data_IF_451656567794
#
_entry.id   IF_451656567794
#
_cell.length_a   1.000
_cell.length_b   1.000
_cell.length_c   1.000
_cell.angle_alpha   90.00
_cell.angle_beta   90.00
_cell.angle_gamma   90.00
#
_symmetry.space_group_name_H-M   'P 1'
#
loop_
_entity.id
_entity.type
_entity.pdbx_description
1 polymer ?
#
# COMPACT_ATOMS: atom_id res chain seq x y z
N UNK A 1 15.68 2.82 0.73
CA UNK A 1 15.19 1.63 0.14
C UNK A 1 13.74 1.73 -0.42
N UNK A 2 14.20 1.92 -2.05
CA UNK A 2 13.07 2.37 -2.69
C UNK A 2 11.77 1.16 -3.47
N UNK A 3 10.35 1.59 -3.47
CA UNK A 3 9.39 0.64 -3.87
C UNK A 3 8.50 1.20 -5.26
N UNK A 4 8.68 0.12 -6.19
CA UNK A 4 7.53 0.59 -6.93
C UNK A 4 6.24 0.56 -6.93
N UNK A 5 5.16 1.24 -6.89
CA UNK A 5 3.96 0.79 -6.91
C UNK A 5 3.43 0.99 -8.29
N UNK A 6 2.91 -0.02 -8.98
CA UNK A 6 2.09 0.33 -10.21
C UNK A 6 0.99 0.29 -10.33
N UNK A 7 0.13 1.64 -10.47
CA UNK A 7 -1.13 1.94 -10.33
C UNK A 7 -1.78 2.07 -11.64
N UNK A 8 -3.28 1.82 -12.26
CA UNK A 8 -4.01 2.51 -13.05
C UNK A 8 -4.33 3.23 -13.74
N UNK A 9 -3.36 4.63 -12.93
CA UNK A 9 -3.20 5.92 -12.81
C UNK A 9 -1.89 6.25 -13.27
N UNK A 10 -0.64 5.32 -12.71
CA UNK A 10 0.53 5.52 -13.02
C UNK A 10 1.37 5.00 -12.41
N UNK A 11 2.60 5.27 -12.23
CA UNK A 11 3.61 4.87 -11.35
C UNK A 11 4.17 5.61 -10.43
N UNK A 12 4.30 4.89 -9.14
CA UNK A 12 4.70 6.07 -7.71
C UNK A 12 5.46 5.41 -7.44
N UNK A 13 6.69 5.80 -6.64
CA UNK A 13 7.81 5.85 -6.64
C UNK A 13 8.37 5.77 -4.98
N UNK A 14 8.00 5.17 -4.02
CA UNK A 14 8.26 5.66 -2.59
C UNK A 14 9.75 5.36 -1.82
N UNK A 15 10.19 5.82 -1.49
CA UNK A 15 11.39 5.91 -0.47
C UNK A 15 11.14 5.43 0.98
N UNK A 16 11.85 4.10 1.48
CA UNK A 16 11.54 3.88 2.59
C UNK A 16 12.10 4.40 3.54
N UNK A 17 11.68 4.58 4.63
CA UNK A 17 12.94 5.66 5.78
C UNK A 17 13.52 3.88 6.80
N UNK A 18 13.89 3.08 6.08
CA UNK A 18 13.98 2.10 6.20
C UNK A 18 15.25 2.41 8.48
N UNK A 19 16.10 3.04 7.69
CA UNK A 19 17.03 3.48 8.70
C UNK A 19 15.75 3.99 10.27
N UNK A 20 14.90 4.83 10.14
CA UNK A 20 14.42 5.31 11.44
C UNK A 20 13.04 4.29 11.95
N UNK A 21 12.37 3.37 10.94
CA UNK A 21 11.40 2.39 11.09
C UNK A 21 11.33 1.16 10.60
N UNK A 22 12.82 0.57 10.94
CA UNK A 22 12.89 -0.72 10.10
C UNK A 22 11.73 -1.92 10.21
N UNK A 23 11.14 -1.74 11.40
CA UNK A 23 10.45 -3.08 12.10
C UNK A 23 8.79 -2.87 10.51
N UNK A 24 8.51 -1.60 10.73
CA UNK A 24 7.45 -1.22 9.57
C UNK A 24 7.62 -1.43 7.81
N UNK A 25 8.97 -0.94 7.62
CA UNK A 25 9.50 -1.03 6.64
C UNK A 25 9.91 -2.47 6.14
N UNK A 26 10.50 -3.31 7.02
CA UNK A 26 10.36 -4.88 6.87
C UNK A 26 8.96 -5.37 6.14
N UNK A 27 8.16 -4.69 7.34
CA UNK A 27 6.45 -5.66 7.05
C UNK A 27 5.89 -5.69 6.06
N UNK A 28 6.00 -3.65 5.60
CA UNK A 28 5.41 -3.44 4.14
C UNK A 28 6.24 -4.19 3.02
N UNK A 29 7.54 -4.12 2.86
CA UNK A 29 8.63 -5.12 1.85
C UNK A 29 8.30 -6.59 2.19
N UNK A 30 7.82 -7.53 2.90
CA UNK A 30 6.93 -8.60 3.23
C UNK A 30 5.57 -8.75 2.28
N UNK A 31 4.78 -8.19 2.73
CA UNK A 31 3.79 -8.06 2.08
C UNK A 31 4.09 -7.53 0.25
N UNK A 32 4.74 -6.77 0.30
CA UNK A 32 5.11 -6.93 -1.28
C UNK A 32 5.76 -7.52 -2.29
N UNK A 33 6.59 -8.77 -1.09
CA UNK A 33 7.22 -9.39 -2.04
C UNK A 33 5.90 -10.87 -1.97
N UNK A 34 5.51 -10.94 -1.22
CA UNK A 34 3.84 -11.94 -1.74
C UNK A 34 3.12 -11.41 -2.88
N UNK A 35 3.22 -10.38 -2.88
CA UNK A 35 2.32 -9.77 -3.50
C UNK A 35 0.87 -9.18 -3.61
N UNK A 36 0.94 -8.93 -1.97
CA UNK A 36 -0.73 -8.80 -1.66
C UNK A 36 -0.94 -7.81 -2.14
N UNK A 37 -0.60 -6.55 -2.30
CA UNK A 37 -1.10 -5.44 -2.85
C UNK A 37 -1.64 -5.47 -3.91
N UNK A 38 -1.22 -6.55 -4.99
CA UNK A 38 -1.65 -6.58 -6.67
C UNK A 38 -3.36 -6.75 -6.21
N UNK A 39 -3.45 -5.97 -7.49
CA UNK A 39 -4.75 -5.88 -7.27
C UNK A 39 -6.03 -5.10 -6.16
N UNK A 40 -4.90 -4.38 -5.51
CA UNK A 40 -5.77 -3.74 -3.84
C UNK A 40 -6.26 -2.70 -4.31
N UNK A 41 -7.67 -2.45 -4.56
CA UNK A 41 -8.37 -0.70 -4.76
C UNK A 41 -8.05 0.20 -4.04
N UNK A 42 -7.49 1.61 -4.72
CA UNK A 42 -7.49 2.97 -3.85
C UNK A 42 -9.11 3.14 -3.60
N UNK A 43 -9.76 2.30 -2.12
CA UNK A 43 -10.83 2.46 -1.69
C UNK A 43 -11.29 3.93 -0.99
N UNK A 44 -10.31 4.65 -0.61
CA UNK A 44 -10.54 5.96 -0.15
C UNK A 44 -10.10 7.07 -0.48
N UNK A 45 -10.20 8.12 -1.07
CA UNK A 45 -9.53 9.39 -1.78
C UNK A 45 -10.39 10.42 -1.05
N UNK A 46 -9.46 11.39 -0.48
CA UNK A 46 -9.48 12.67 0.25
C UNK A 46 -8.96 13.52 -1.06
N UNK A 47 -9.49 14.53 -1.43
CA UNK A 47 -9.39 15.40 -1.80
C UNK A 47 -8.42 17.10 -1.49
N UNK A 48 -6.79 16.62 -2.00
CA UNK A 48 -6.36 17.36 -1.06
C UNK A 48 -5.66 16.99 0.29
N UNK A 49 -6.00 15.87 0.33
CA UNK A 49 -5.40 15.25 1.52
C UNK A 49 -4.60 14.12 1.54
N UNK A 50 -5.41 12.90 1.42
CA UNK A 50 -4.48 11.24 1.20
C UNK A 50 -5.48 10.84 0.51
N UNK A 51 -5.08 9.51 0.49
CA UNK A 51 -5.33 8.13 -0.31
C UNK A 51 -5.47 7.19 0.57
N UNK A 52 -6.12 5.90 0.96
CA UNK A 52 -6.21 4.94 0.92
C UNK A 52 -6.26 3.60 0.30
N UNK A 53 -5.27 2.86 0.56
CA UNK A 53 -4.98 1.43 -0.45
C UNK A 53 -4.29 0.38 0.78
N UNK A 54 -4.60 -0.69 0.02
CA UNK A 54 -3.40 -1.56 0.43
C UNK A 54 -4.66 -3.23 1.45
N UNK A 55 -6.17 -2.79 1.45
CA UNK A 55 -7.21 -3.66 1.33
C UNK A 55 -7.32 -5.02 0.46
N UNK A 56 -7.19 -5.84 -0.25
CA UNK A 56 -6.97 -6.49 -1.21
C UNK A 56 -8.85 -7.06 -1.29
N UNK A 57 -9.07 -7.26 -0.21
CA UNK A 57 -10.59 -7.33 -0.08
C UNK A 57 -11.85 -5.97 -0.37
N UNK A 58 -11.16 -4.99 0.09
CA UNK A 58 -12.17 -3.59 -0.16
C UNK A 58 -13.04 -3.29 1.39
N UNK A 59 -13.67 -1.95 1.20
CA UNK A 59 -13.95 -1.76 2.55
C UNK A 59 -15.41 -2.63 3.33
N UNK A 60 -16.13 -3.21 2.18
CA UNK A 60 -17.42 -3.68 1.86
C UNK A 60 -16.71 -5.12 2.07
N UNK A 61 -16.64 -6.21 2.44
CA UNK A 61 -16.04 -7.08 3.02
C UNK A 61 -15.55 -7.31 4.39
N UNK A 62 -16.81 -8.33 4.93
CA UNK A 62 -16.73 -8.31 6.83
C UNK A 62 -15.04 -8.94 7.18
N UNK A 63 -14.16 -9.59 6.04
CA UNK A 63 -13.20 -9.86 6.56
C UNK A 63 -11.89 -8.65 5.93
N UNK A 64 -12.16 -7.84 5.75
CA UNK A 64 -11.80 -6.35 5.66
C UNK A 64 -10.68 -6.02 6.58
N UNK A 65 -8.88 -6.00 6.18
CA UNK A 65 -8.39 -5.44 6.75
C UNK A 65 -8.21 -3.99 6.77
N UNK A 66 -9.31 -2.91 6.43
CA UNK A 66 -9.49 -1.73 6.71
C UNK A 66 -11.07 -1.19 6.50
#
# INVERSE_FOLDING_TARGET
>A
MSVLLETSAGDIVIDLLTDYSPKLCENFLKLCKIKYYNFSPIHSVQKNFSFQTGDPLGPFSKDSDG
#
